data_IF_993727584505
#
_entry.id   IF_993727584505
#
_cell.length_a   1.000
_cell.length_b   1.000
_cell.length_c   1.000
_cell.angle_alpha   90.00
_cell.angle_beta   90.00
_cell.angle_gamma   90.00
#
_symmetry.space_group_name_H-M   'P 1'
#
loop_
_entity.id
_entity.type
_entity.pdbx_description
1 polymer ?
#
# COMPACT_ATOMS: atom_id res chain seq x y z
N UNK A 1 -23.98 -7.71 -5.38
CA UNK A 1 -23.24 -6.70 -5.18
C UNK A 1 -21.83 -7.50 -6.05
N UNK A 2 -21.38 -6.22 -7.22
CA UNK A 2 -19.87 -7.06 -8.26
C UNK A 2 -19.07 -7.65 -7.29
N UNK A 3 -18.18 -8.65 -7.84
CA UNK A 3 -17.19 -9.04 -6.67
C UNK A 3 -16.14 -7.83 -6.71
N UNK A 4 -14.94 -7.39 -6.32
CA UNK A 4 -14.26 -6.83 -6.15
C UNK A 4 -13.34 -7.49 -7.47
N UNK A 5 -12.69 -6.06 -8.36
CA UNK A 5 -11.88 -6.60 -9.06
C UNK A 5 -10.45 -6.63 -8.19
N UNK A 6 -9.75 -8.45 -8.58
CA UNK A 6 -7.85 -8.55 -7.44
C UNK A 6 -7.07 -8.05 -8.68
N UNK A 7 -6.69 -8.34 -7.94
CA UNK A 7 -4.85 -7.93 -8.77
C UNK A 7 -4.15 -9.19 -8.04
N UNK A 8 -3.13 -9.62 -8.76
CA UNK A 8 -2.05 -10.46 -8.51
C UNK A 8 -1.56 -9.83 -8.02
N UNK A 9 -0.70 -10.42 -6.51
CA UNK A 9 0.10 -10.40 -5.86
C UNK A 9 1.45 -11.07 -5.21
N UNK A 10 2.69 -11.16 -5.88
CA UNK A 10 3.83 -12.13 -5.90
C UNK A 10 4.66 -11.17 -4.69
N UNK A 11 4.33 -12.27 -3.16
CA UNK A 11 5.42 -11.60 -2.56
C UNK A 11 6.13 -13.34 -1.90
N UNK A 12 7.10 -13.12 -1.07
CA UNK A 12 8.07 -14.03 0.20
C UNK A 12 7.37 -15.54 -0.47
N UNK A 13 6.01 -15.26 0.34
CA UNK A 13 5.57 -16.70 0.62
C UNK A 13 4.60 -17.67 -0.39
N UNK A 14 4.28 -16.59 -1.46
CA UNK A 14 3.86 -16.96 -2.75
C UNK A 14 2.82 -16.18 -3.44
N UNK A 15 1.59 -16.42 -4.21
CA UNK A 15 1.06 -15.47 -5.00
C UNK A 15 -0.22 -15.04 -4.17
N UNK A 16 -0.77 -14.37 -4.47
CA UNK A 16 -2.38 -14.08 -3.62
C UNK A 16 -3.03 -12.82 -4.55
N UNK A 17 -4.59 -13.41 -5.14
CA UNK A 17 -5.27 -12.74 -5.54
C UNK A 17 -5.87 -11.26 -4.60
N UNK A 18 -5.22 -10.08 -4.98
CA UNK A 18 -5.89 -9.02 -3.54
C UNK A 18 -6.90 -8.02 -4.49
N UNK A 19 -7.79 -7.58 -3.34
CA UNK A 19 -8.30 -6.41 -4.18
C UNK A 19 -7.65 -5.14 -2.72
N UNK A 20 -7.63 -3.40 -3.55
CA UNK A 20 -7.67 -2.64 -3.06
C UNK A 20 -9.00 -2.65 -2.00
N UNK A 21 -8.51 -1.88 -0.57
CA UNK A 21 -9.32 -0.73 0.08
C UNK A 21 -8.45 0.51 0.20
N UNK A 22 -9.29 1.54 -0.63
CA UNK A 22 -8.65 3.13 -0.19
C UNK A 22 -9.37 3.67 1.02
N UNK A 23 -8.66 4.50 1.47
CA UNK A 23 -9.24 5.08 2.98
C UNK A 23 -8.76 6.22 3.40
N UNK A 24 -8.25 6.87 4.13
CA UNK A 24 -7.69 7.70 5.15
C UNK A 24 -7.34 7.55 6.46
N UNK A 25 -5.96 8.02 6.78
CA UNK A 25 -5.49 8.14 7.96
C UNK A 25 -5.94 9.35 8.48
N UNK A 26 -6.41 8.86 10.00
CA UNK A 26 -6.99 9.86 10.81
C UNK A 26 -6.40 11.03 11.21
N UNK A 27 -5.34 11.18 11.34
CA UNK A 27 -4.63 12.11 11.98
C UNK A 27 -4.65 13.65 10.52
N UNK A 28 -4.16 13.13 10.01
CA UNK A 28 -4.00 14.06 8.94
C UNK A 28 -4.49 13.82 7.07
N UNK A 29 -5.28 13.06 7.20
CA UNK A 29 -6.17 12.63 6.28
C UNK A 29 -5.45 12.37 4.70
N UNK A 30 -4.29 11.34 5.02
CA UNK A 30 -3.23 10.85 4.18
C UNK A 30 -4.09 9.50 3.59
N UNK A 31 -3.53 9.80 2.56
CA UNK A 31 -4.14 8.34 1.65
C UNK A 31 -3.45 6.89 2.61
N UNK A 32 -4.98 5.98 2.68
CA UNK A 32 -4.42 5.09 3.49
C UNK A 32 -5.04 4.03 2.40
N UNK A 33 -4.05 2.84 2.00
CA UNK A 33 -4.18 1.37 0.91
C UNK A 33 -4.03 0.16 1.82
N UNK A 34 -5.24 -0.53 2.01
CA UNK A 34 -4.89 -1.64 2.29
C UNK A 34 -4.86 -2.57 1.20
N UNK A 35 -4.65 -3.60 1.55
CA UNK A 35 -4.82 -5.16 0.47
C UNK A 35 -5.38 -6.08 1.09
N UNK A 36 -6.68 -6.30 0.61
CA UNK A 36 -7.65 -7.31 1.05
C UNK A 36 -7.74 -8.58 0.17
N UNK A 37 -8.10 -9.84 0.81
CA UNK A 37 -8.69 -10.53 0.02
C UNK A 37 -10.17 -11.37 0.47
N UNK A 38 -11.23 -11.78 -0.35
CA UNK A 38 -12.24 -12.05 0.27
C UNK A 38 -12.21 -14.12 1.16
N UNK A 39 -11.94 -14.03 2.56
CA UNK A 39 -12.42 -15.07 3.03
C UNK A 39 -14.01 -15.34 3.58
N UNK A 40 -14.31 -16.38 3.42
CA UNK A 40 -15.95 -16.91 3.74
C UNK A 40 -17.24 -15.64 3.34
N UNK A 41 -16.54 -15.10 1.81
CA UNK A 41 -17.73 -13.86 1.73
C UNK A 41 -17.17 -12.88 2.70
N UNK A 42 -16.57 -12.49 3.03
CA UNK A 42 -15.57 -11.42 4.28
C UNK A 42 -14.65 -10.89 3.86
N UNK A 43 -14.46 -9.32 3.40
CA UNK A 43 -13.47 -8.56 3.40
C UNK A 43 -12.02 -8.97 4.59
N UNK A 44 -11.28 -9.90 4.00
CA UNK A 44 -10.52 -10.05 5.34
C UNK A 44 -8.99 -8.96 4.97
N UNK A 45 -8.18 -8.35 5.96
CA UNK A 45 -7.02 -7.26 5.89
C UNK A 45 -5.98 -8.67 5.45
N UNK A 46 -5.31 -8.49 4.49
CA UNK A 46 -3.98 -9.16 4.11
C UNK A 46 -2.45 -8.34 4.96
N UNK A 47 -2.90 -7.09 3.95
CA UNK A 47 -1.49 -5.97 4.44
C UNK A 47 -1.88 -4.69 4.03
N UNK A 48 -1.26 -3.64 4.67
CA UNK A 48 -0.99 -2.68 4.21
C UNK A 48 -0.27 -2.31 3.39
N UNK A 49 -0.63 -1.04 2.24
CA UNK A 49 0.22 -1.17 1.34
C UNK A 49 0.75 0.69 1.44
N UNK A 50 0.23 1.24 1.84
CA UNK A 50 0.83 2.50 2.72
C UNK A 50 0.97 2.13 4.30
N UNK A 51 1.94 3.36 4.26
CA UNK A 51 2.12 4.04 6.28
C UNK A 51 2.21 5.30 5.87
N UNK A 52 1.62 5.62 6.86
CA UNK A 52 1.61 7.10 7.56
C UNK A 52 3.15 7.53 8.78
N UNK A 53 3.00 8.57 8.32
CA UNK A 53 4.75 8.96 8.74
C UNK A 53 4.47 10.30 9.18
N UNK A 54 3.90 10.55 10.47
CA UNK A 54 3.45 11.82 11.19
C UNK A 54 4.75 12.64 10.45
N UNK A 55 5.53 12.62 11.22
CA UNK A 55 6.85 13.73 10.92
C UNK A 55 7.55 13.49 9.45
N UNK A 56 7.11 13.38 8.77
CA UNK A 56 7.73 13.42 6.89
C UNK A 56 6.76 13.82 6.41
N UNK A 57 6.30 14.44 6.41
CA UNK A 57 4.70 15.53 5.98
C UNK A 57 4.62 15.40 4.11
N UNK A 58 3.58 14.41 3.67
CA UNK A 58 3.10 14.18 1.95
C UNK A 58 3.01 15.92 1.76
N UNK A 59 3.62 16.20 0.41
CA UNK A 59 3.79 17.70 -0.33
C UNK A 59 2.01 17.99 -1.09
N UNK A 60 1.94 16.43 -2.01
CA UNK A 60 0.94 16.43 -3.19
C UNK A 60 -0.20 15.49 -2.22
N UNK A 61 -1.56 15.83 -3.55
CA UNK A 61 -2.37 14.76 -2.77
C UNK A 61 -2.22 13.54 -3.61
N UNK A 62 -2.80 12.21 -3.14
CA UNK A 62 -2.71 11.09 -3.48
C UNK A 62 -1.10 10.71 -3.28
N UNK A 63 -0.14 11.38 -2.89
CA UNK A 63 0.99 10.82 -1.92
C UNK A 63 0.54 9.80 -0.69
N UNK A 64 1.94 9.21 -0.98
CA UNK A 64 2.01 8.06 0.30
C UNK A 64 3.44 7.46 0.47
N UNK A 65 3.72 6.94 1.82
CA UNK A 65 4.94 6.83 1.67
C UNK A 65 4.44 4.75 1.87
N UNK A 66 5.29 4.10 1.18
CA UNK A 66 4.78 2.69 1.37
C UNK A 66 5.33 1.95 2.56
N UNK A 67 4.39 1.24 3.00
CA UNK A 67 4.89 0.61 4.02
C UNK A 67 6.00 -0.46 3.88
N UNK A 68 6.79 -0.26 5.09
CA UNK A 68 7.94 -0.99 5.28
C UNK A 68 8.24 -2.35 5.06
N UNK A 69 7.19 -3.39 5.60
CA UNK A 69 7.45 -4.90 5.17
C UNK A 69 6.72 -5.42 3.97
N UNK A 70 8.27 -5.95 3.47
CA UNK A 70 7.91 -6.61 2.21
C UNK A 70 7.77 -5.27 0.67
N UNK A 71 8.36 -4.45 1.42
CA UNK A 71 8.35 -2.92 0.70
C UNK A 71 8.65 -3.47 -1.25
N UNK A 72 9.67 -4.02 -1.11
CA UNK A 72 10.08 -4.22 -2.31
C UNK A 72 9.23 -5.09 -3.32
N UNK A 73 8.58 -6.02 -2.87
CA UNK A 73 7.62 -6.35 -3.37
C UNK A 73 5.88 -5.88 -3.92
N UNK A 74 5.84 -4.78 -2.65
CA UNK A 74 5.09 -3.69 -3.21
C UNK A 74 5.24 -2.84 -3.78
N UNK A 75 6.52 -2.02 -4.02
CA UNK A 75 6.99 -1.50 -5.03
C UNK A 75 6.89 -2.13 -6.67
N UNK A 76 7.31 -3.73 -6.45
CA UNK A 76 6.92 -4.53 -7.71
C UNK A 76 5.38 -4.32 -8.74
N UNK A 77 5.24 -4.74 -7.49
CA UNK A 77 3.44 -4.43 -7.51
C UNK A 77 2.56 -3.19 -8.20
N UNK A 78 2.68 -2.01 -7.31
CA UNK A 78 2.81 -0.86 -7.63
C UNK A 78 3.20 -0.67 -9.30
N UNK A 79 4.30 -1.18 -9.49
CA UNK A 79 4.49 -1.03 -11.29
C UNK A 79 3.66 -1.37 -11.93
N UNK A 80 3.84 -3.04 -11.23
CA UNK A 80 3.43 -4.20 -12.70
C UNK A 80 1.85 -3.84 -12.58
N UNK A 81 1.24 -3.01 -12.13
CA UNK A 81 -0.16 -2.79 -12.10
C UNK A 81 -0.75 -1.10 -12.46
N UNK A 82 0.26 -0.44 -12.50
CA UNK A 82 0.19 1.07 -12.68
C UNK A 82 -0.23 1.65 -11.49
N UNK A 83 -0.55 1.44 -10.49
CA UNK A 83 -1.25 1.95 -9.19
C UNK A 83 -0.42 3.32 -8.83
N UNK A 84 0.45 3.57 -9.37
CA UNK A 84 1.29 5.16 -8.97
C UNK A 84 2.52 5.33 -9.66
N UNK A 85 3.01 6.31 -9.12
CA UNK A 85 4.54 6.48 -9.90
C UNK A 85 5.26 6.68 -8.30
N UNK A 86 6.37 6.03 -8.41
CA UNK A 86 7.40 5.98 -7.33
C UNK A 86 8.27 7.09 -7.45
N UNK A 87 8.42 8.17 -6.44
CA UNK A 87 8.90 9.34 -6.22
C UNK A 87 10.61 8.93 -6.21
N UNK A 88 11.56 10.30 -6.35
CA UNK A 88 12.86 10.01 -5.60
C UNK A 88 12.98 9.67 -4.60
N UNK A 89 12.25 10.76 -3.49
CA UNK A 89 12.25 10.74 -2.49
C UNK A 89 11.73 9.70 -0.91
N UNK A 90 12.53 9.38 -0.19
CA UNK A 90 12.55 8.89 0.92
C UNK A 90 12.38 9.33 2.30
N UNK A 91 11.76 8.65 3.06
CA UNK A 91 11.57 9.03 4.21
C UNK A 91 12.41 8.28 5.63
N UNK A 92 12.94 8.24 6.71
CA UNK A 92 13.56 7.60 7.37
C UNK A 92 12.90 7.23 8.59
N UNK A 93 12.72 6.13 9.24
CA UNK A 93 12.18 6.17 10.57
C UNK A 93 12.60 4.75 11.56
N UNK A 94 13.24 5.39 12.28
CA UNK A 94 14.63 3.87 13.12
C UNK A 94 15.25 3.64 12.08
N UNK A 95 15.24 2.66 11.84
CA UNK A 95 16.17 1.56 10.45
C UNK A 95 15.33 1.67 9.29
N UNK A 96 14.17 1.67 9.49
CA UNK A 96 13.66 1.42 8.23
C UNK A 96 13.93 3.12 7.33
N UNK A 97 13.49 2.65 5.62
CA UNK A 97 13.32 3.68 5.11
C UNK A 97 11.93 3.08 4.23
N UNK A 98 11.81 4.98 3.73
CA UNK A 98 10.15 4.31 3.14
C UNK A 98 10.30 5.33 2.06
N UNK A 99 9.47 4.40 1.00
CA UNK A 99 9.51 5.00 -0.32
C UNK A 99 8.26 5.47 -0.88
N UNK A 100 8.81 7.19 -1.12
CA UNK A 100 7.51 7.25 -1.36
C UNK A 100 6.87 7.17 -3.13
N UNK A 101 4.96 7.38 -3.28
CA UNK A 101 5.06 7.04 -4.19
C UNK A 101 3.39 8.11 -4.61
#
# INVERSE_FOLDING_TARGET
MEEPKTLSYDWQYGREELFLRIDSYMSDDNLYIGLYHMEDGYPESFADLTVNLPFAPLGGINEAYIDHNFSKEKLRFIKQHKLGTIQPDTASSGYCIFQRV
#
